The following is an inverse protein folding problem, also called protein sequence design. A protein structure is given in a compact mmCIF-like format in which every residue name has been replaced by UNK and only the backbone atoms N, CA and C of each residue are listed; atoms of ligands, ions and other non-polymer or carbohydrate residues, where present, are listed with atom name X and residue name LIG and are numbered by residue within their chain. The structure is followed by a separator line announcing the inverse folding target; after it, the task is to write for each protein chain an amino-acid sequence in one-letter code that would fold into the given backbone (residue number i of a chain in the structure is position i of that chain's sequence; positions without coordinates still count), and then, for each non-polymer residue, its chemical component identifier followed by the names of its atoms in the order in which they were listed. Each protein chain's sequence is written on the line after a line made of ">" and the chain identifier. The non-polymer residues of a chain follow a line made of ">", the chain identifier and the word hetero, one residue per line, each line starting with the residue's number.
data_IF_885327453418
#
_entry.id   IF_885327453418
#
_cell.length_a   1.000
_cell.length_b   1.000
_cell.length_c   1.000
_cell.angle_alpha   90.00
_cell.angle_beta   90.00
_cell.angle_gamma   90.00
#
_symmetry.space_group_name_H-M   'P 1'
#
loop_
_entity.id
_entity.type
_entity.pdbx_description
1 polymer ?
#
# COMPACT_ATOMS: atom_id res chain seq x y z
N UNK A 1 -17.52 -22.98 21.03
CA UNK A 1 -16.64 -23.27 20.62
C UNK A 1 -16.02 -21.53 20.19
N UNK A 2 -14.56 -21.27 20.95
CA UNK A 2 -13.63 -20.08 21.18
C UNK A 2 -12.98 -19.80 19.69
N UNK A 3 -13.52 -19.29 18.86
CA UNK A 3 -12.72 -19.02 17.41
C UNK A 3 -11.32 -18.78 17.59
N UNK A 4 -10.61 -19.09 17.26
CA UNK A 4 -9.13 -18.05 17.74
C UNK A 4 -9.03 -17.01 16.64
N UNK A 5 -9.14 -16.07 17.25
CA UNK A 5 -8.90 -14.87 15.96
C UNK A 5 -7.72 -14.61 15.13
N UNK A 6 -6.80 -15.79 15.09
CA UNK A 6 -4.96 -16.07 14.86
C UNK A 6 -5.62 -17.03 13.25
N UNK A 7 -6.35 -17.78 13.35
CA UNK A 7 -6.75 -18.65 12.67
C UNK A 7 -7.74 -18.00 11.52
N UNK A 8 -8.92 -17.36 11.91
CA UNK A 8 -9.41 -16.50 10.76
C UNK A 8 -8.62 -15.59 10.02
N UNK A 9 -7.35 -14.87 10.86
CA UNK A 9 -6.35 -14.15 10.13
C UNK A 9 -5.55 -15.02 8.87
N UNK A 10 -5.61 -16.02 9.18
CA UNK A 10 -4.66 -16.89 8.08
C UNK A 10 -5.49 -17.18 6.64
N UNK A 11 -6.82 -17.26 7.04
CA UNK A 11 -7.52 -17.08 6.07
C UNK A 11 -7.68 -15.88 4.76
N UNK A 12 -7.52 -15.06 5.33
CA UNK A 12 -7.95 -13.49 4.72
C UNK A 12 -6.56 -13.40 4.34
N UNK A 13 -5.32 -14.00 4.95
CA UNK A 13 -4.43 -13.48 4.25
C UNK A 13 -3.95 -14.43 3.03
N UNK A 14 -4.52 -15.84 3.07
CA UNK A 14 -4.05 -16.97 1.69
C UNK A 14 -5.24 -16.10 1.21
N UNK A 15 -6.60 -15.50 1.12
CA UNK A 15 -7.64 -15.07 0.45
C UNK A 15 -6.89 -14.23 -0.83
N UNK A 16 -6.28 -12.85 0.17
CA UNK A 16 -5.56 -12.06 -0.41
C UNK A 16 -4.24 -12.41 -1.50
N UNK A 17 -3.59 -13.68 -0.69
CA UNK A 17 -2.35 -13.88 -1.68
C UNK A 17 -2.80 -14.91 -3.01
N UNK A 18 -4.92 -14.71 -3.01
CA UNK A 18 -4.94 -15.44 -4.31
C UNK A 18 -4.95 -17.41 -3.99
N UNK A 19 -4.74 -17.65 -2.74
CA UNK A 19 -4.41 -19.04 -2.54
C UNK A 19 -5.50 -19.90 -2.28
N UNK A 20 -6.58 -19.63 -3.00
CA UNK A 20 -8.06 -20.15 -2.57
C UNK A 20 -8.10 -21.78 -2.23
N UNK A 21 -7.63 -22.81 -2.73
CA UNK A 21 -7.52 -23.84 -2.24
C UNK A 21 -6.91 -24.22 -0.84
N UNK A 22 -5.75 -23.47 -0.66
CA UNK A 22 -5.46 -23.43 0.64
C UNK A 22 -6.15 -22.88 2.29
N UNK A 23 -6.90 -21.41 1.49
CA UNK A 23 -8.21 -20.81 2.33
C UNK A 23 -9.09 -21.77 2.65
N UNK A 24 -9.43 -22.21 1.83
CA UNK A 24 -11.07 -23.71 1.93
C UNK A 24 -10.20 -24.61 2.94
N UNK A 25 -9.08 -25.28 2.50
CA UNK A 25 -8.35 -26.33 3.18
C UNK A 25 -8.32 -25.49 5.10
N UNK A 26 -7.92 -24.67 4.94
CA UNK A 26 -7.44 -24.30 6.52
C UNK A 26 -9.28 -23.53 6.87
N UNK A 27 -10.21 -23.28 6.69
CA UNK A 27 -11.55 -23.46 6.92
C UNK A 27 -11.65 -24.44 7.32
N UNK A 28 -11.93 -25.21 6.54
CA UNK A 28 -12.47 -26.78 6.80
C UNK A 28 -11.52 -27.60 8.38
N UNK A 29 -9.98 -27.08 8.39
CA UNK A 29 -9.31 -27.81 9.47
C UNK A 29 -9.60 -26.79 10.74
N UNK A 30 -10.06 -25.74 10.64
CA UNK A 30 -10.26 -24.39 11.82
C UNK A 30 -11.94 -25.46 12.14
N UNK A 31 -12.77 -25.62 11.65
CA UNK A 31 -14.26 -26.38 11.75
C UNK A 31 -14.10 -27.39 12.84
N UNK A 32 -12.90 -28.40 11.85
CA UNK A 32 -12.39 -29.62 13.00
C UNK A 32 -11.67 -29.56 14.28
N UNK A 33 -11.39 -28.53 14.51
CA UNK A 33 -10.49 -28.36 15.54
C UNK A 33 -9.56 -28.78 15.63
N UNK A 34 -8.72 -29.12 14.89
CA UNK A 34 -7.54 -30.16 14.59
C UNK A 34 -6.42 -29.80 15.57
N UNK A 35 -6.39 -30.53 16.59
CA UNK A 35 -4.75 -29.42 17.63
C UNK A 35 -3.27 -29.46 16.97
N UNK A 36 -3.13 -30.24 15.74
CA UNK A 36 -2.04 -30.02 15.00
C UNK A 36 -2.03 -28.96 14.50
N UNK A 37 -3.06 -28.06 14.16
CA UNK A 37 -3.57 -27.26 13.16
C UNK A 37 -3.37 -25.84 13.95
N UNK A 38 -4.15 -25.54 15.23
CA UNK A 38 -3.72 -25.26 16.06
C UNK A 38 -2.30 -24.85 16.43
N UNK A 39 -1.64 -26.16 17.42
CA UNK A 39 0.05 -25.71 17.10
C UNK A 39 0.46 -25.17 16.32
N UNK A 40 0.12 -25.50 14.95
CA UNK A 40 1.32 -24.59 13.78
C UNK A 40 0.59 -23.29 13.31
N UNK A 41 -0.49 -22.48 13.26
CA UNK A 41 -0.91 -21.57 13.50
C UNK A 41 0.12 -20.50 13.82
N UNK A 42 0.75 -20.18 14.42
CA UNK A 42 1.79 -18.94 15.05
C UNK A 42 2.63 -19.24 13.42
N UNK A 43 3.77 -20.10 13.22
CA UNK A 43 4.42 -20.89 12.31
C UNK A 43 3.43 -20.44 10.79
N UNK A 44 2.60 -20.67 10.68
CA UNK A 44 1.93 -20.16 9.03
C UNK A 44 1.63 -18.85 8.86
N UNK A 45 0.96 -17.99 10.41
CA UNK A 45 0.89 -17.02 10.40
C UNK A 45 2.43 -16.06 10.09
N UNK A 46 3.03 -16.30 10.55
CA UNK A 46 4.63 -15.46 10.33
C UNK A 46 4.88 -15.70 8.86
N UNK A 47 5.36 -17.06 8.09
CA UNK A 47 5.57 -17.36 6.79
C UNK A 47 4.57 -16.35 5.75
N UNK A 48 3.04 -16.68 6.27
CA UNK A 48 2.48 -15.38 5.56
C UNK A 48 2.27 -13.97 5.21
N UNK A 49 2.62 -14.21 6.48
CA UNK A 49 3.27 -12.06 6.52
C UNK A 49 4.00 -12.08 6.29
N UNK A 50 5.23 -12.63 6.09
CA UNK A 50 6.59 -12.35 5.33
C UNK A 50 6.23 -12.36 3.92
N UNK A 51 5.63 -13.27 3.06
CA UNK A 51 4.86 -13.42 1.55
C UNK A 51 4.38 -12.11 1.35
N UNK A 52 3.73 -11.76 2.72
CA UNK A 52 2.56 -10.26 2.08
C UNK A 52 3.43 -9.23 2.09
N UNK A 53 4.67 -8.77 3.09
CA UNK A 53 6.16 -7.79 2.71
C UNK A 53 6.49 -8.07 1.57
N UNK A 54 6.54 -9.01 1.26
CA UNK A 54 7.55 -9.17 0.24
C UNK A 54 6.78 -9.25 -1.24
N UNK A 55 5.46 -9.10 -1.06
CA UNK A 55 5.13 -8.96 -2.17
C UNK A 55 4.74 -7.19 -2.34
N UNK A 56 4.44 -6.72 -1.12
CA UNK A 56 4.36 -5.35 -1.41
C UNK A 56 5.76 -4.66 -1.48
N UNK A 57 6.70 -5.16 -1.29
CA UNK A 57 7.75 -4.47 -1.75
C UNK A 57 8.18 -4.71 -3.32
N UNK A 58 7.68 -5.53 -3.55
CA UNK A 58 7.76 -6.29 -4.79
C UNK A 58 6.97 -4.97 -6.11
N UNK A 59 5.53 -4.99 -5.52
CA UNK A 59 4.83 -3.85 -6.09
C UNK A 59 5.33 -2.31 -5.83
N UNK A 60 6.10 -1.86 -4.76
CA UNK A 60 6.31 -0.59 -4.90
C UNK A 60 7.28 -0.47 -5.96
N UNK A 61 8.23 -1.30 -5.69
CA UNK A 61 9.61 -1.33 -6.64
C UNK A 61 8.90 -1.42 -8.28
N UNK A 62 7.88 -2.46 -8.44
CA UNK A 62 7.31 -2.26 -10.05
C UNK A 62 7.05 -0.85 -10.29
N UNK A 63 6.15 -0.34 -9.43
CA UNK A 63 5.17 1.10 -9.62
C UNK A 63 5.99 2.21 -9.49
N UNK A 64 7.38 2.32 -9.25
CA UNK A 64 8.00 3.26 -9.45
C UNK A 64 8.59 3.26 -10.10
N UNK A 65 9.10 2.26 -10.55
CA UNK A 65 10.26 1.56 -11.89
C UNK A 65 8.85 2.33 -13.66
N UNK A 66 7.83 1.98 -12.86
CA UNK A 66 6.85 2.26 -14.56
C UNK A 66 6.54 3.48 -13.95
N UNK A 67 6.54 4.37 -13.28
CA UNK A 67 6.04 5.81 -13.18
C UNK A 67 7.42 6.52 -13.86
N UNK A 68 8.48 6.11 -13.98
CA UNK A 68 9.59 6.78 -14.69
C UNK A 68 9.67 8.24 -14.06
N UNK A 69 9.86 8.17 -12.97
CA UNK A 69 9.82 9.46 -12.16
C UNK A 69 11.71 10.27 -12.96
N UNK A 70 11.49 11.58 -13.01
CA UNK A 70 12.82 12.17 -13.64
C UNK A 70 13.83 11.83 -12.34
N UNK A 71 13.24 12.01 -10.90
CA UNK A 71 14.34 12.06 -9.54
C UNK A 71 13.36 11.55 -8.83
N UNK A 72 13.80 10.64 -7.67
CA UNK A 72 13.28 11.02 -6.50
C UNK A 72 12.92 12.17 -5.84
N UNK A 73 11.84 12.66 -5.16
CA UNK A 73 11.34 13.75 -5.04
C UNK A 73 10.48 13.64 -3.77
N UNK A 74 10.48 13.94 -2.73
CA UNK A 74 9.62 14.42 -1.72
C UNK A 74 9.28 15.47 -1.44
N UNK A 75 8.17 15.86 -0.57
CA UNK A 75 7.79 16.87 0.02
C UNK A 75 8.81 17.91 0.93
N UNK A 76 8.98 16.68 1.87
CA UNK A 76 9.71 17.07 2.88
C UNK A 76 11.27 18.17 2.13
N UNK A 77 11.59 17.75 0.95
CA UNK A 77 12.29 18.53 0.41
C UNK A 77 12.25 19.22 -0.48
N UNK A 78 10.99 19.99 -0.35
CA UNK A 78 10.60 21.19 -0.93
C UNK A 78 10.44 22.47 -0.63
N UNK A 79 11.32 23.81 -0.83
CA UNK A 79 11.05 24.94 -0.29
C UNK A 79 9.49 25.38 -0.91
N UNK A 80 9.08 25.51 0.29
CA UNK A 80 7.76 26.34 -0.37
C UNK A 80 8.27 28.06 -0.24
N UNK A 81 8.54 28.55 0.73
CA UNK A 81 9.42 29.83 0.64
C UNK A 81 9.45 30.63 -0.84
N UNK A 82 10.54 29.59 -1.80
CA UNK A 82 11.15 29.93 -3.26
C UNK A 82 9.78 29.54 -4.15
N UNK A 83 8.42 29.34 -3.73
CA UNK A 83 7.33 28.74 -4.97
C UNK A 83 6.42 29.69 -4.25
N UNK A 84 5.95 30.03 -5.73
CA UNK A 84 4.37 30.68 -5.48
C UNK A 84 3.10 29.78 -5.36
N UNK A 85 3.52 28.33 -5.34
CA UNK A 85 2.18 27.14 -5.13
C UNK A 85 2.14 27.10 -3.38
N UNK A 86 0.82 26.89 -3.83
CA UNK A 86 -0.09 27.11 -1.91
C UNK A 86 0.37 25.64 -1.55
N UNK A 87 0.82 26.07 -0.41
CA UNK A 87 1.79 24.69 0.51
C UNK A 87 0.42 24.10 1.34
N UNK A 88 -0.69 24.48 1.83
CA UNK A 88 -2.01 23.73 2.46
C UNK A 88 -2.89 23.12 1.33
N UNK A 89 -2.81 23.74 0.39
CA UNK A 89 -3.29 22.69 -1.07
C UNK A 89 -2.54 21.38 -1.50
N UNK A 90 -1.36 21.62 -1.32
CA UNK A 90 -0.03 20.72 -1.78
C UNK A 90 -0.28 19.61 -0.57
N UNK A 91 0.31 20.03 0.56
CA UNK A 91 -0.08 19.20 1.91
C UNK A 91 -1.48 18.07 2.23
N UNK A 92 -2.75 19.33 1.13
CA UNK A 92 -3.95 18.40 1.02
C UNK A 92 -3.71 17.31 0.30
N UNK A 93 -3.30 17.74 -0.93
CA UNK A 93 -2.89 16.71 -1.90
C UNK A 93 -1.86 15.27 -1.88
N UNK A 94 -1.17 15.70 -0.70
CA UNK A 94 -0.35 14.48 -0.17
C UNK A 94 -0.60 13.65 0.26
N UNK A 95 -2.18 13.75 1.12
CA UNK A 95 -2.97 12.68 1.76
C UNK A 95 -3.35 11.77 0.74
N UNK A 96 -3.30 12.11 -0.30
CA UNK A 96 -4.02 11.21 -1.68
C UNK A 96 -5.48 11.43 -1.84
N UNK A 97 -6.17 11.60 -0.93
CA UNK A 97 -7.51 11.22 -0.87
C UNK A 97 -8.34 11.63 -2.11
N UNK A 98 -7.95 12.17 -2.66
CA UNK A 98 -8.25 12.66 -4.28
C UNK A 98 -8.26 11.34 -5.09
N UNK A 99 -7.35 10.14 -4.69
CA UNK A 99 -7.40 8.86 -5.63
C UNK A 99 -8.94 8.43 -4.91
N UNK A 100 -9.61 8.07 -3.65
CA UNK A 100 -10.59 7.56 -3.80
C UNK A 100 -11.13 8.04 -4.40
N UNK A 101 -11.75 9.44 -4.46
CA UNK A 101 -12.82 9.84 -5.13
C UNK A 101 -12.54 10.28 -6.69
N UNK A 102 -11.46 9.96 -7.35
CA UNK A 102 -11.24 9.71 -8.33
C UNK A 102 -11.25 10.68 -9.27
N UNK A 103 -10.52 12.11 -8.64
CA UNK A 103 -10.66 13.02 -8.78
C UNK A 103 -9.01 13.64 -9.65
N UNK A 104 -9.21 15.03 -10.58
CA UNK A 104 -8.00 15.29 -11.67
C UNK A 104 -7.57 16.27 -10.30
N UNK A 105 -6.27 16.15 -10.56
CA UNK A 105 -5.40 17.44 -10.00
C UNK A 105 -4.11 17.77 -11.28
N UNK A 106 -4.85 19.20 -11.49
CA UNK A 106 -4.02 19.97 -12.20
C UNK A 106 -3.23 21.05 -11.79
N UNK A 107 -1.88 20.82 -12.03
CA UNK A 107 -0.83 21.98 -11.42
C UNK A 107 -1.05 22.77 -12.85
N UNK A 108 -0.89 24.34 -12.62
CA UNK A 108 -0.67 25.37 -13.27
C UNK A 108 -0.32 26.57 -13.02
N UNK A 109 0.88 27.17 -13.58
CA UNK A 109 2.07 28.59 -13.33
C UNK A 109 3.21 28.05 -14.49
N UNK A 110 4.09 29.31 -14.28
CA UNK A 110 4.79 29.34 -14.85
C UNK A 110 6.07 28.69 -14.54
N UNK A 111 7.06 28.53 -15.81
CA UNK A 111 8.68 27.67 -15.41
C UNK A 111 9.16 28.10 -14.40
N UNK A 112 9.64 26.79 -13.81
CA UNK A 112 10.23 27.30 -12.02
C UNK A 112 9.50 27.18 -10.75
N UNK A 113 7.82 27.18 -11.40
CA UNK A 113 7.48 27.01 -10.00
C UNK A 113 6.73 25.69 -8.59
N UNK A 114 7.90 24.49 -9.33
CA UNK A 114 8.22 23.81 -8.40
C UNK A 114 6.79 22.59 -8.94
N UNK A 115 6.08 23.32 -9.88
CA UNK A 115 4.78 22.08 -10.10
C UNK A 115 5.51 20.74 -10.46
N UNK A 116 6.67 20.39 -11.02
CA UNK A 116 7.61 18.71 -11.53
C UNK A 116 7.66 18.14 -10.08
N UNK A 117 8.11 19.20 -9.32
CA UNK A 117 8.80 18.46 -8.22
C UNK A 117 7.15 18.16 -7.14
N UNK A 118 6.29 18.68 -7.03
CA UNK A 118 5.30 18.76 -6.31
C UNK A 118 4.51 17.57 -7.16
N UNK A 119 4.57 17.09 -8.11
CA UNK A 119 3.54 16.17 -9.16
C UNK A 119 4.43 15.02 -8.83
N UNK A 120 5.76 14.72 -8.95
CA UNK A 120 6.92 13.45 -8.60
C UNK A 120 6.44 13.10 -7.56
N UNK A 121 6.05 14.37 -6.24
CA UNK A 121 5.97 13.52 -4.65
C UNK A 121 4.50 13.15 -4.50
N UNK A 122 3.42 13.66 -5.33
CA UNK A 122 2.57 13.19 -4.86
C UNK A 122 2.20 11.63 -5.67
N UNK A 123 2.98 11.64 -6.87
CA UNK A 123 3.17 10.22 -7.42
C UNK A 123 3.96 9.25 -6.46
N UNK A 124 4.72 9.43 -5.84
CA UNK A 124 5.96 9.05 -4.90
C UNK A 124 4.97 8.10 -4.02
N UNK A 125 4.44 9.39 -3.31
CA UNK A 125 3.35 9.10 -2.16
C UNK A 125 2.25 7.78 -2.35
N UNK A 126 1.46 8.53 -3.55
CA UNK A 126 0.65 7.39 -3.92
C UNK A 126 0.95 5.89 -4.20
N UNK A 127 2.63 5.92 -4.62
CA UNK A 127 2.68 4.44 -4.55
C UNK A 127 2.89 3.47 -3.83
N UNK A 128 3.38 4.30 -2.25
CA UNK A 128 3.90 4.11 -1.26
C UNK A 128 3.21 3.85 -0.48
N UNK A 129 2.21 4.81 -0.56
CA UNK A 129 1.01 4.77 0.46
C UNK A 129 -0.40 4.43 0.02
N UNK A 130 -0.45 4.27 -0.86
CA UNK A 130 -1.51 4.52 -1.62
C UNK A 130 -1.98 3.73 -2.33
N UNK A 131 -2.19 2.34 -2.55
CA UNK A 131 -2.39 1.19 -3.59
C UNK A 131 -3.94 1.68 -3.95
N UNK A 132 -4.04 1.27 -5.20
CA UNK A 132 -5.68 0.34 -5.93
C UNK A 132 -5.25 -0.83 -6.43
N UNK A 133 -6.04 -1.80 -5.88
CA UNK A 133 -6.13 -2.73 -5.97
C UNK A 133 -6.55 -3.20 -7.64
#
# INVERSE_FOLDING_TARGET
>A
MRHDPAAGAIVIMLRSLKMYGMAQAVEDLIEQGAPAFEAATPILSQVLKAELAEREVRSIAYHMKAARFPAYKDLAGFDFAASEINEATVRTLHRCEFLDGAQNVVLIGGPGTGKTHVATALGIQAIEHHRRK
#
